data_IF_116134182849
#
_entry.id   IF_116134182849
#
_cell.length_a   1.000
_cell.length_b   1.000
_cell.length_c   1.000
_cell.angle_alpha   90.00
_cell.angle_beta   90.00
_cell.angle_gamma   90.00
#
_symmetry.space_group_name_H-M   'P 1'
#
loop_
_entity.id
_entity.type
_entity.pdbx_description
1 polymer ?
#
# COMPACT_ATOMS: atom_id res chain seq x y z
N UNK A 1 -12.13 -20.55 28.30
CA UNK A 1 -10.65 -21.04 27.25
C UNK A 1 -9.66 -21.55 28.04
N UNK A 2 -10.20 -23.29 27.52
CA UNK A 2 -9.26 -24.00 28.45
C UNK A 2 -7.42 -23.55 28.44
N UNK A 3 -6.78 -24.16 29.32
CA UNK A 3 -5.24 -23.98 29.28
C UNK A 3 -5.04 -24.71 28.09
N UNK A 4 -4.29 -23.86 27.59
CA UNK A 4 -3.62 -24.60 25.90
C UNK A 4 -2.31 -24.73 26.23
N UNK A 5 -1.94 -26.08 26.87
CA UNK A 5 -0.91 -26.43 26.84
C UNK A 5 -0.21 -27.05 25.83
N UNK A 6 1.45 -26.87 25.79
CA UNK A 6 2.30 -27.30 24.23
C UNK A 6 1.12 -28.64 23.81
N UNK A 7 1.46 -29.53 23.03
CA UNK A 7 0.96 -30.77 22.71
C UNK A 7 2.14 -31.87 23.02
N UNK A 8 1.78 -32.55 23.66
CA UNK A 8 2.72 -33.41 24.82
C UNK A 8 2.45 -34.62 23.15
N UNK A 9 1.65 -34.81 22.91
CA UNK A 9 1.69 -35.90 21.45
C UNK A 9 1.17 -34.90 20.18
N UNK A 10 1.79 -35.14 19.03
CA UNK A 10 1.17 -34.29 17.55
C UNK A 10 0.12 -35.45 17.45
N UNK A 11 -0.87 -34.56 16.51
CA UNK A 11 -1.80 -35.32 15.95
C UNK A 11 -1.86 -35.42 14.68
N UNK A 12 -2.42 -36.46 14.05
CA UNK A 12 -2.74 -36.78 12.46
C UNK A 12 -2.70 -36.05 11.60
N UNK A 13 -2.41 -35.91 10.31
CA UNK A 13 -2.49 -35.01 9.02
C UNK A 13 -3.60 -34.60 9.16
N UNK A 14 -4.61 -36.14 9.07
CA UNK A 14 -6.04 -36.10 8.84
C UNK A 14 -6.74 -35.90 9.64
N UNK A 15 -6.45 -35.61 10.86
CA UNK A 15 -7.18 -34.90 11.71
C UNK A 15 -7.04 -33.14 11.65
N UNK A 16 -6.06 -33.35 11.67
CA UNK A 16 -5.92 -30.76 11.29
C UNK A 16 -6.56 -30.91 10.13
N UNK A 17 -6.39 -31.54 9.21
CA UNK A 17 -7.15 -31.04 8.21
C UNK A 17 -8.54 -31.41 8.13
N UNK A 18 -9.34 -32.50 8.62
CA UNK A 18 -11.04 -32.58 9.30
C UNK A 18 -10.65 -31.20 9.89
N UNK A 19 -10.85 -30.71 10.81
CA UNK A 19 -10.73 -29.64 12.01
C UNK A 19 -10.59 -28.64 11.28
N UNK A 20 -9.67 -28.36 10.62
CA UNK A 20 -9.75 -27.46 9.38
C UNK A 20 -10.90 -26.83 8.27
N UNK A 21 -11.48 -28.00 8.03
CA UNK A 21 -12.34 -27.98 7.20
C UNK A 21 -14.02 -28.11 8.11
N UNK A 22 -13.55 -28.20 9.18
CA UNK A 22 -14.93 -27.61 10.25
C UNK A 22 -14.49 -26.10 10.64
N UNK A 23 -13.70 -25.41 10.90
CA UNK A 23 -13.26 -24.37 11.09
C UNK A 23 -13.77 -22.70 9.80
N UNK A 24 -13.13 -23.45 8.79
CA UNK A 24 -13.40 -22.73 7.31
C UNK A 24 -14.55 -21.50 7.27
N UNK A 25 -15.57 -22.53 7.14
CA UNK A 25 -16.96 -22.06 7.29
C UNK A 25 -17.20 -20.88 7.34
N UNK A 26 -16.52 -20.68 9.00
CA UNK A 26 -16.43 -19.56 10.10
C UNK A 26 -16.20 -18.26 9.45
N UNK A 27 -15.10 -18.31 8.13
CA UNK A 27 -14.58 -16.90 7.33
C UNK A 27 -15.15 -16.31 6.40
N UNK A 28 -14.99 -15.46 6.18
CA UNK A 28 -16.14 -14.76 4.80
C UNK A 28 -15.62 -15.05 3.93
N UNK A 29 -16.88 -15.48 3.37
CA UNK A 29 -17.21 -16.35 1.81
C UNK A 29 -16.86 -15.34 1.25
N UNK A 30 -15.34 -14.82 0.51
CA UNK A 30 -14.87 -13.72 -0.31
C UNK A 30 -15.10 -13.99 -1.50
N UNK A 31 -15.16 -15.69 -2.12
CA UNK A 31 -15.76 -16.35 -3.50
C UNK A 31 -16.85 -15.86 -3.59
N UNK A 32 -17.76 -15.57 -3.04
CA UNK A 32 -18.86 -15.21 -3.59
C UNK A 32 -19.07 -14.43 -3.07
N UNK A 33 -18.14 -13.25 -3.84
CA UNK A 33 -17.95 -11.73 -2.93
C UNK A 33 -18.56 -11.00 -1.90
N UNK A 34 -18.73 -11.56 -0.54
CA UNK A 34 -19.29 -11.40 0.87
C UNK A 34 -17.64 -10.82 1.05
N UNK A 35 -16.72 -10.47 0.66
CA UNK A 35 -15.81 -9.39 1.25
C UNK A 35 -15.72 -8.33 0.36
N UNK A 36 -15.69 -7.04 1.04
CA UNK A 36 -15.46 -5.89 0.82
C UNK A 36 -14.04 -5.59 0.96
N UNK A 37 -13.10 -5.14 -0.42
CA UNK A 37 -11.91 -5.47 -0.28
C UNK A 37 -11.00 -6.68 0.40
N UNK A 38 -9.71 -6.52 0.97
CA UNK A 38 -9.08 -7.46 1.51
C UNK A 38 -8.53 -8.71 0.76
N UNK A 39 -9.47 -9.55 0.10
CA UNK A 39 -8.92 -9.90 -1.13
C UNK A 39 -9.37 -9.88 -2.75
N UNK A 40 -8.19 -9.49 -3.16
CA UNK A 40 -8.05 -9.19 -4.59
C UNK A 40 -7.90 -10.21 -5.49
N UNK A 41 -9.14 -10.75 -6.35
CA UNK A 41 -9.02 -11.75 -6.92
C UNK A 41 -9.61 -11.68 -8.00
N UNK A 42 -8.49 -12.21 -9.40
CA UNK A 42 -9.08 -11.96 -10.60
C UNK A 42 -9.91 -13.10 -11.21
N UNK A 43 -10.17 -13.61 -10.58
CA UNK A 43 -11.46 -14.70 -11.15
C UNK A 43 -11.28 -14.97 -12.26
N UNK A 44 -9.87 -15.77 -12.33
CA UNK A 44 -9.38 -16.57 -13.41
C UNK A 44 -8.71 -17.71 -12.90
N UNK A 45 -9.17 -18.98 -13.27
CA UNK A 45 -8.78 -20.16 -13.07
C UNK A 45 -7.38 -20.51 -13.52
N UNK A 46 -7.10 -20.40 -14.30
CA UNK A 46 -5.68 -20.41 -14.84
C UNK A 46 -4.45 -19.74 -14.05
N UNK A 47 -4.72 -18.65 -13.76
CA UNK A 47 -3.98 -17.87 -12.87
C UNK A 47 -3.72 -18.20 -11.46
N UNK A 48 -5.30 -19.11 -11.08
CA UNK A 48 -5.25 -19.58 -9.47
C UNK A 48 -4.73 -20.44 -9.31
N UNK A 49 -4.47 -21.38 -10.25
CA UNK A 49 -3.46 -22.58 -11.02
C UNK A 49 -2.13 -22.39 -10.52
N UNK A 50 -2.17 -21.64 -11.46
CA UNK A 50 -0.70 -21.38 -11.56
C UNK A 50 0.58 -20.30 -10.16
N UNK A 51 -0.48 -19.27 -9.37
CA UNK A 51 -0.52 -19.07 -8.48
C UNK A 51 -0.50 -19.99 -7.21
N UNK A 52 -1.31 -21.36 -7.08
CA UNK A 52 -1.07 -22.44 -6.17
C UNK A 52 0.12 -22.69 -6.50
N UNK A 53 0.59 -23.49 -8.00
CA UNK A 53 1.59 -24.53 -8.31
C UNK A 53 3.05 -23.18 -7.54
N UNK A 54 3.27 -22.37 -8.27
CA UNK A 54 4.78 -21.32 -7.72
C UNK A 54 4.51 -21.26 -6.57
N UNK A 55 3.34 -21.12 -5.79
CA UNK A 55 3.65 -21.00 -4.30
C UNK A 55 4.18 -22.15 -3.44
N UNK A 56 3.61 -23.55 -3.91
CA UNK A 56 4.19 -24.67 -3.38
C UNK A 56 5.42 -25.05 -3.55
N UNK A 57 5.87 -24.44 -5.26
CA UNK A 57 7.65 -25.35 -5.74
C UNK A 57 8.39 -24.37 -4.65
N UNK A 58 7.94 -22.39 -4.36
CA UNK A 58 8.90 -22.04 -3.78
C UNK A 58 8.35 -21.73 -1.76
N UNK A 59 7.84 -22.96 -1.44
CA UNK A 59 7.67 -23.33 0.43
C UNK A 59 8.96 -22.97 0.86
N UNK A 60 10.23 -23.56 0.25
CA UNK A 60 10.88 -24.03 1.48
C UNK A 60 11.99 -22.53 0.77
N UNK A 61 12.38 -22.03 -0.11
CA UNK A 61 13.00 -21.30 -0.38
C UNK A 61 13.32 -19.61 0.30
N UNK A 62 14.49 -19.25 0.86
CA UNK A 62 14.65 -17.99 1.18
C UNK A 62 15.27 -16.99 0.67
N UNK A 63 14.78 -15.72 0.43
CA UNK A 63 15.59 -15.00 -0.34
C UNK A 63 16.18 -13.74 0.77
N UNK A 64 16.78 -14.13 1.76
CA UNK A 64 18.20 -13.81 2.62
C UNK A 64 19.22 -13.81 1.95
N UNK A 65 19.69 -14.66 1.00
CA UNK A 65 20.65 -15.03 0.73
C UNK A 65 20.85 -15.01 -1.16
N UNK A 66 20.58 -14.23 -2.37
CA UNK A 66 20.27 -14.30 -3.38
C UNK A 66 21.44 -15.17 -4.12
N UNK A 67 22.57 -15.63 -3.57
CA UNK A 67 23.37 -15.92 -4.43
C UNK A 67 23.45 -18.03 -3.72
N UNK A 68 22.35 -17.76 -3.54
CA UNK A 68 21.91 -19.89 -2.94
C UNK A 68 20.76 -19.98 -4.29
N UNK A 69 19.88 -19.14 -4.21
CA UNK A 69 18.69 -19.15 -5.30
C UNK A 69 18.81 -18.36 -6.34
N UNK A 70 19.43 -18.47 -6.91
CA UNK A 70 19.41 -18.18 -8.57
C UNK A 70 18.16 -17.13 -9.26
N UNK A 71 17.12 -18.68 -8.98
CA UNK A 71 16.21 -18.93 -9.74
C UNK A 71 14.99 -17.61 -9.01
N UNK A 72 15.07 -17.33 -7.83
CA UNK A 72 14.65 -16.69 -7.17
C UNK A 72 15.15 -15.30 -6.99
N UNK A 73 16.40 -14.92 -7.16
CA UNK A 73 16.63 -13.51 -7.21
C UNK A 73 16.28 -13.13 -8.72
N UNK A 74 16.59 -13.76 -9.63
CA UNK A 74 15.93 -13.92 -10.99
C UNK A 74 14.28 -13.08 -10.87
N UNK A 75 13.63 -13.96 -10.63
CA UNK A 75 12.27 -13.75 -10.71
C UNK A 75 11.87 -12.10 -9.89
N UNK A 76 12.49 -12.27 -8.20
CA UNK A 76 12.78 -10.96 -7.70
C UNK A 76 13.08 -9.44 -8.53
N UNK A 77 14.16 -9.63 -9.45
CA UNK A 77 14.52 -8.78 -10.16
C UNK A 77 13.85 -8.15 -11.10
N UNK A 78 13.19 -9.55 -12.20
CA UNK A 78 12.42 -8.94 -13.49
C UNK A 78 11.14 -8.29 -12.59
N UNK A 79 10.73 -8.61 -11.51
CA UNK A 79 9.39 -8.14 -11.01
C UNK A 79 9.82 -6.75 -10.72
N UNK A 80 10.92 -6.47 -9.86
CA UNK A 80 11.30 -5.32 -9.96
C UNK A 80 11.41 -4.28 -11.23
N UNK A 81 12.12 -5.06 -11.88
CA UNK A 81 12.11 -4.23 -13.30
C UNK A 81 11.06 -4.08 -14.30
N UNK A 82 10.30 -4.78 -14.20
CA UNK A 82 8.60 -4.41 -14.88
C UNK A 82 8.38 -3.53 -14.00
N UNK A 83 7.94 -3.24 -12.62
CA UNK A 83 7.74 -2.06 -11.77
C UNK A 83 8.19 -0.83 -11.84
N UNK A 84 9.73 -0.84 -12.23
CA UNK A 84 10.44 0.35 -12.90
C UNK A 84 9.86 0.61 -14.29
N UNK A 85 9.82 -0.09 -15.05
CA UNK A 85 9.42 0.32 -16.29
C UNK A 85 7.71 1.09 -16.09
N UNK A 86 7.31 -0.19 -15.26
CA UNK A 86 5.71 0.55 -15.87
C UNK A 86 5.78 1.79 -14.66
N UNK A 87 6.34 2.72 -13.94
CA UNK A 87 6.48 3.86 -12.87
C UNK A 87 7.34 4.93 -13.33
N UNK A 88 8.23 4.45 -14.03
CA UNK A 88 9.25 5.21 -14.45
C UNK A 88 10.49 5.64 -13.41
N UNK A 89 10.69 4.17 -12.39
CA UNK A 89 11.47 4.70 -11.28
C UNK A 89 12.97 4.03 -11.81
N UNK A 90 14.28 4.31 -10.65
CA UNK A 90 15.12 3.98 -11.52
C UNK A 90 15.40 2.53 -10.63
N UNK A 91 15.27 2.94 -9.08
CA UNK A 91 15.82 1.75 -8.10
C UNK A 91 14.30 1.23 -7.42
N UNK A 92 14.41 -0.16 -6.80
CA UNK A 92 13.42 -0.36 -5.67
C UNK A 92 13.74 -1.52 -5.13
N UNK A 93 12.83 -2.23 -4.47
CA UNK A 93 12.58 -3.57 -3.76
C UNK A 93 11.44 -3.56 -3.44
N UNK A 94 11.60 -5.35 -3.73
CA UNK A 94 10.32 -6.26 -3.59
C UNK A 94 10.02 -6.41 -1.62
N UNK A 95 8.81 -6.15 -1.27
CA UNK A 95 8.66 -5.92 -0.02
C UNK A 95 7.52 -7.08 0.64
N UNK A 96 6.90 -7.48 1.99
CA UNK A 96 6.18 -8.17 2.25
C UNK A 96 4.77 -7.20 2.55
N UNK A 97 4.26 -6.31 1.84
CA UNK A 97 3.07 -5.66 1.53
C UNK A 97 3.24 -4.10 2.13
N UNK A 98 2.56 -3.44 1.74
CA UNK A 98 2.26 -1.85 1.86
C UNK A 98 2.74 -1.12 3.54
N UNK A 99 2.18 -1.98 4.06
CA UNK A 99 3.10 -1.33 5.32
C UNK A 99 4.26 -1.46 5.30
N UNK A 100 5.06 -2.38 4.96
CA UNK A 100 6.45 -2.54 4.91
C UNK A 100 7.05 -1.55 3.78
N UNK A 101 6.68 -1.21 2.66
CA UNK A 101 6.74 -0.87 1.28
C UNK A 101 6.92 0.81 2.04
N UNK A 102 5.75 1.57 2.74
CA UNK A 102 5.75 2.51 3.85
C UNK A 102 6.67 2.84 4.34
N UNK A 103 6.88 1.54 5.56
CA UNK A 103 8.30 1.60 6.33
C UNK A 103 9.29 1.99 5.54
N UNK A 104 9.82 1.61 5.30
CA UNK A 104 11.03 1.54 4.01
C UNK A 104 10.92 2.87 3.91
N UNK A 105 9.88 3.69 3.03
CA UNK A 105 9.98 5.15 2.85
C UNK A 105 10.62 5.99 3.46
N UNK A 106 9.56 5.54 4.83
CA UNK A 106 9.58 6.64 6.24
C UNK A 106 11.32 6.49 6.71
N UNK A 107 12.01 5.21 6.79
CA UNK A 107 13.21 4.74 7.22
C UNK A 107 14.11 5.88 6.17
N UNK A 108 14.18 5.48 4.73
CA UNK A 108 14.60 6.03 3.74
C UNK A 108 14.74 7.99 4.40
N UNK A 109 13.51 8.21 4.26
CA UNK A 109 13.16 9.72 4.41
C UNK A 109 13.95 10.22 6.51
N UNK A 110 13.80 8.98 7.30
CA UNK A 110 14.38 9.61 8.38
C UNK A 110 16.39 9.11 8.10
N UNK A 111 16.94 8.51 7.76
CA UNK A 111 18.32 8.28 7.00
C UNK A 111 18.73 9.70 5.92
N UNK A 112 18.03 9.80 5.26
CA UNK A 112 18.09 11.12 4.44
C UNK A 112 18.11 12.38 5.08
N UNK A 113 17.69 12.71 5.89
CA UNK A 113 17.14 13.76 7.06
C UNK A 113 18.65 13.51 7.89
N UNK A 114 18.88 12.48 8.75
CA UNK A 114 19.80 12.53 9.37
C UNK A 114 21.35 12.86 8.83
N UNK A 115 21.14 12.70 7.54
CA UNK A 115 22.48 12.36 6.78
C UNK A 115 23.12 14.41 6.30
N UNK A 116 21.42 14.94 6.31
CA UNK A 116 21.62 16.65 6.45
C UNK A 116 21.29 17.26 7.80
N UNK A 117 21.80 16.58 9.16
CA UNK A 117 21.65 17.26 10.26
C UNK A 117 20.24 17.50 10.66
N UNK A 118 19.21 17.08 10.43
CA UNK A 118 18.00 17.47 10.89
C UNK A 118 17.62 15.74 11.68
N UNK A 119 17.96 15.69 13.34
CA UNK A 119 18.13 14.77 14.29
C UNK A 119 16.63 14.61 14.61
N UNK A 120 15.30 15.41 14.20
CA UNK A 120 14.10 14.47 14.88
C UNK A 120 13.40 15.47 13.46
N UNK A 121 13.01 14.56 12.59
CA UNK A 121 12.68 14.82 10.97
C UNK A 121 11.21 14.57 11.15
N UNK A 122 10.30 14.93 10.65
CA UNK A 122 8.90 15.29 10.67
C UNK A 122 8.05 14.69 8.95
N UNK A 123 7.51 13.93 9.07
CA UNK A 123 6.49 13.86 7.83
C UNK A 123 4.86 14.11 7.86
N UNK A 124 5.08 15.02 6.66
CA UNK A 124 3.86 15.48 6.45
C UNK A 124 2.59 14.68 5.63
N UNK A 125 1.66 14.35 6.05
CA UNK A 125 0.51 14.14 5.46
C UNK A 125 -0.92 14.39 6.13
N UNK A 126 -1.70 14.30 5.36
CA UNK A 126 -3.12 14.82 5.33
C UNK A 126 -3.93 13.32 6.18
N UNK A 127 -4.97 13.44 6.73
CA UNK A 127 -5.49 12.46 8.14
C UNK A 127 -6.26 11.42 6.99
N UNK A 128 -6.30 10.77 6.18
CA UNK A 128 -6.53 10.29 5.31
C UNK A 128 -5.30 9.44 4.66
N UNK A 129 -3.96 9.62 4.79
CA UNK A 129 -3.19 8.59 4.62
C UNK A 129 -3.26 7.54 5.56
N UNK A 130 -2.63 6.15 4.87
CA UNK A 130 -3.09 4.96 5.22
C UNK A 130 -2.10 4.52 6.93
N UNK A 131 -2.67 4.12 8.36
CA UNK A 131 -2.18 4.08 9.20
C UNK A 131 -0.82 4.17 9.39
N UNK A 132 -0.38 3.00 8.29
CA UNK A 132 0.84 2.63 8.35
C UNK A 132 2.44 3.56 8.44
N UNK A 133 1.69 4.90 8.22
CA UNK A 133 2.63 5.56 8.05
C UNK A 133 2.74 6.29 9.74
N UNK A 134 1.42 6.33 10.53
CA UNK A 134 1.67 6.84 12.09
C UNK A 134 2.58 5.45 12.58
N UNK A 135 2.52 4.06 12.31
CA UNK A 135 3.10 2.75 12.76
C UNK A 135 4.33 3.23 12.77
N UNK A 136 4.95 3.89 10.96
CA UNK A 136 6.38 3.74 10.65
C UNK A 136 7.08 5.10 11.56
N UNK A 137 6.50 6.16 11.74
CA UNK A 137 6.27 7.11 12.28
C UNK A 137 6.32 6.85 13.67
N UNK A 138 5.61 6.08 14.30
CA UNK A 138 5.89 5.81 16.11
C UNK A 138 7.37 4.62 16.21
N UNK A 139 7.92 3.78 15.93
CA UNK A 139 8.66 2.82 15.21
C UNK A 139 9.89 3.60 14.76
N UNK A 140 10.21 4.68 14.16
CA UNK A 140 11.27 5.15 14.01
C UNK A 140 11.73 6.48 14.42
N UNK A 141 10.55 7.18 15.38
CA UNK A 141 11.20 8.32 15.59
C UNK A 141 11.10 9.48 15.06
N UNK A 142 10.42 8.94 14.14
CA UNK A 142 9.62 10.51 12.97
C UNK A 142 8.45 10.91 13.98
N UNK A 143 8.39 12.00 13.89
CA UNK A 143 7.51 13.12 14.15
C UNK A 143 6.13 13.08 13.17
N UNK A 144 4.91 12.68 12.68
CA UNK A 144 3.72 12.71 11.95
C UNK A 144 3.33 14.52 12.14
N UNK A 145 3.57 15.13 10.72
CA UNK A 145 2.27 16.64 11.11
C UNK A 145 1.00 15.71 10.24
N UNK A 146 -0.30 15.97 10.94
CA UNK A 146 -1.27 15.23 10.03
C UNK A 146 -1.95 16.61 10.26
N UNK A 147 -2.45 16.62 8.51
CA UNK A 147 -3.23 17.62 7.97
C UNK A 147 -4.78 17.38 8.11
N UNK A 148 -5.77 18.43 7.75
CA UNK A 148 -7.32 17.90 7.51
C UNK A 148 -7.32 17.76 5.77
N UNK A 149 -8.05 16.72 5.48
CA UNK A 149 -8.48 17.05 3.85
C UNK A 149 -9.33 17.89 3.73
N UNK A 150 -9.53 17.94 2.12
CA UNK A 150 -10.70 19.16 2.00
C UNK A 150 -11.66 18.05 1.50
N UNK A 151 -13.31 19.40 1.55
CA UNK A 151 -14.60 18.34 1.37
C UNK A 151 -14.88 17.10 0.59
N UNK A 152 -13.73 16.90 -0.70
CA UNK A 152 -14.12 16.27 -1.66
C UNK A 152 -12.86 15.25 -0.91
N UNK A 153 -12.64 15.21 0.08
CA UNK A 153 -11.51 13.78 0.78
C UNK A 153 -10.17 14.03 0.24
N UNK A 154 -9.46 14.71 -0.54
CA UNK A 154 -8.19 14.55 -1.04
C UNK A 154 -7.53 15.62 -0.07
N UNK A 155 -6.14 15.78 0.19
CA UNK A 155 -5.13 16.65 0.33
C UNK A 155 -5.49 18.34 0.22
N UNK A 156 -4.98 19.14 0.54
CA UNK A 156 -5.05 20.72 0.78
C UNK A 156 -3.49 20.82 0.61
N UNK A 157 -3.06 21.16 -0.39
CA UNK A 157 -1.85 21.69 -1.24
C UNK A 157 -0.90 22.77 0.46
N UNK A 158 -2.26 24.02 -0.06
CA UNK A 158 -2.06 24.75 0.72
C UNK A 158 -1.36 24.95 2.65
N UNK A 159 -2.29 23.52 3.15
CA UNK A 159 -2.05 23.09 4.42
C UNK A 159 -0.90 22.51 4.47
N UNK A 160 0.25 21.83 3.08
CA UNK A 160 1.50 21.40 3.58
C UNK A 160 2.24 22.09 2.86
N UNK A 161 2.42 23.62 2.18
CA UNK A 161 3.25 25.00 2.27
C UNK A 161 3.16 24.97 4.09
N UNK A 162 2.35 25.37 4.65
CA UNK A 162 2.04 26.06 5.56
C UNK A 162 2.88 24.97 7.12
N UNK A 163 2.96 23.72 6.80
CA UNK A 163 3.32 22.99 7.85
C UNK A 163 4.95 22.52 7.77
N UNK A 164 5.36 22.78 6.36
CA UNK A 164 6.59 22.39 6.26
C UNK A 164 7.55 23.53 7.33
N UNK A 165 8.32 22.90 7.85
CA UNK A 165 9.59 23.57 8.80
C UNK A 165 11.14 23.20 8.69
N UNK A 166 12.04 23.61 9.31
CA UNK A 166 13.93 23.00 9.23
C UNK A 166 13.73 21.27 9.82
N UNK A 167 12.48 20.64 10.35
CA UNK A 167 12.46 19.33 10.34
C UNK A 167 11.91 18.46 9.22
N UNK A 168 11.20 19.38 8.26
CA UNK A 168 10.65 18.41 7.36
C UNK A 168 11.14 17.62 6.25
N UNK A 169 11.08 16.11 6.04
CA UNK A 169 11.95 15.65 5.74
C UNK A 169 11.12 14.92 4.55
N UNK A 170 9.72 14.59 4.08
CA UNK A 170 9.05 14.13 3.15
C UNK A 170 7.24 14.06 3.26
N UNK A 171 7.41 15.06 2.20
CA UNK A 171 5.56 14.92 2.23
C UNK A 171 5.37 13.88 1.70
N UNK A 172 3.56 13.23 1.88
CA UNK A 172 3.11 12.26 1.34
C UNK A 172 1.80 12.41 0.90
N UNK A 173 2.00 12.01 -0.50
CA UNK A 173 0.32 11.98 -1.06
C UNK A 173 -0.26 10.30 -1.45
N UNK A 174 -1.07 10.40 -1.82
CA UNK A 174 -1.59 8.84 -1.48
C UNK A 174 -2.87 8.97 -2.62
N UNK A 175 -2.70 7.59 -3.87
CA UNK A 175 -2.71 7.60 -4.99
C UNK A 175 -3.96 6.38 -5.27
N UNK A 176 -4.87 5.75 -4.98
CA UNK A 176 -5.84 6.96 -4.34
C UNK A 176 -5.87 6.65 -2.36
N UNK A 177 -6.23 7.22 -1.52
CA UNK A 177 -6.41 7.37 -0.42
C UNK A 177 -7.66 6.16 0.13
N UNK A 178 -7.31 5.50 1.23
CA UNK A 178 -8.21 4.15 1.18
C UNK A 178 -9.66 4.88 1.81
N UNK A 179 -10.05 5.71 2.75
CA UNK A 179 -10.91 5.91 3.13
C UNK A 179 -11.89 6.35 1.96
N UNK A 180 -11.69 7.43 1.10
CA UNK A 180 -12.22 8.23 0.29
C UNK A 180 -12.47 7.45 -1.10
N UNK A 181 -11.34 6.54 -1.31
CA UNK A 181 -11.08 6.04 -3.24
C UNK A 181 -10.83 7.29 -4.03
N UNK A 182 -10.07 8.77 -3.40
CA UNK A 182 -9.71 10.22 -4.06
C UNK A 182 -8.18 10.37 -4.24
N UNK A 183 -7.62 10.63 -5.64
CA UNK A 183 -6.13 10.75 -6.21
C UNK A 183 -6.02 11.85 -5.66
N UNK A 184 -5.03 12.30 -4.42
CA UNK A 184 -4.48 13.36 -3.92
C UNK A 184 -3.99 14.23 -4.87
N UNK A 185 -3.65 15.59 -4.98
CA UNK A 185 -3.16 16.60 -5.79
C UNK A 185 -1.54 16.23 -6.19
N UNK A 186 -1.03 14.82 -6.38
CA UNK A 186 0.34 15.00 -6.63
C UNK A 186 1.40 15.99 -7.22
N UNK A 187 0.81 16.23 -8.61
CA UNK A 187 1.43 17.16 -8.88
C UNK A 187 2.06 18.30 -8.04
N UNK A 188 0.85 18.94 -7.48
CA UNK A 188 1.11 19.97 -6.45
C UNK A 188 1.97 19.94 -5.29
N UNK A 189 1.76 18.53 -4.42
CA UNK A 189 2.01 18.33 -3.12
C UNK A 189 3.99 18.03 -3.90
N UNK A 190 4.12 17.42 -4.54
CA UNK A 190 5.49 16.88 -4.82
C UNK A 190 6.65 18.49 -5.98
N UNK A 191 5.30 19.34 -6.19
CA UNK A 191 5.93 20.92 -6.60
C UNK A 191 6.27 21.65 -5.33
N UNK A 192 5.48 21.29 -4.22
CA UNK A 192 6.42 21.79 -3.06
C UNK A 192 7.04 21.12 -2.42
N UNK A 193 7.40 19.84 -2.66
CA UNK A 193 8.54 19.30 -1.78
C UNK A 193 9.65 19.72 -2.08
N UNK A 194 9.47 19.85 -3.95
CA UNK A 194 10.90 20.14 -5.20
C UNK A 194 11.51 21.44 -4.43
N UNK A 195 10.34 22.50 -4.17
CA UNK A 195 11.10 23.74 -4.10
C UNK A 195 11.65 24.20 -2.42
N UNK A 196 11.21 22.68 -1.77
CA UNK A 196 12.08 22.98 -0.28
C UNK A 196 13.00 22.04 -0.29
N UNK A 197 13.20 21.38 -1.53
CA UNK A 197 14.73 20.06 -1.38
C UNK A 197 14.35 18.90 -0.53
N UNK A 198 12.64 19.15 -0.29
CA UNK A 198 12.43 18.01 0.55
C UNK A 198 12.27 16.28 -0.28
N UNK A 199 12.09 15.41 0.25
CA UNK A 199 11.46 14.30 -0.28
C UNK A 199 9.69 13.81 -0.37
N UNK A 200 9.13 13.32 -1.84
CA UNK A 200 7.61 12.98 -1.74
C UNK A 200 7.34 11.91 -1.97
N UNK A 201 6.75 10.95 -1.26
CA UNK A 201 6.31 10.02 -1.33
C UNK A 201 4.83 9.45 -1.64
N UNK A 202 4.79 9.17 -2.81
CA UNK A 202 3.45 8.44 -3.14
C UNK A 202 2.65 7.23 -2.54
N UNK A 203 1.79 7.32 -2.07
CA UNK A 203 1.28 5.81 -1.61
C UNK A 203 -0.08 5.31 -2.57
N UNK A 204 0.96 4.48 -3.53
CA UNK A 204 0.13 3.60 -4.37
C UNK A 204 -0.54 2.43 -4.00
N UNK A 205 -0.39 2.30 -3.00
CA UNK A 205 -0.39 0.58 -2.60
C UNK A 205 -2.04 -0.15 -3.07
N UNK A 206 -2.58 0.84 -3.33
CA UNK A 206 -4.02 0.34 -3.48
C UNK A 206 -4.02 0.66 -5.11
N UNK A 207 -3.60 2.03 -5.52
CA UNK A 207 -4.16 2.22 -7.10
C UNK A 207 -2.54 1.97 -8.11
N UNK A 208 -1.88 1.51 -7.69
CA UNK A 208 -0.74 1.19 -8.46
C UNK A 208 -0.63 0.32 -9.48
N UNK A 209 -1.03 -0.69 -9.35
CA UNK A 209 -1.55 -1.85 -10.43
C UNK A 209 -2.99 -1.82 -10.92
N UNK A 210 -3.44 -0.38 -10.73
CA UNK A 210 -4.58 -0.41 -11.56
C UNK A 210 -5.21 1.10 -12.34
N UNK A 211 -4.46 1.74 -11.82
CA UNK A 211 -4.12 3.04 -12.76
C UNK A 211 -3.40 3.26 -13.80
N UNK A 212 -2.10 2.70 -14.32
CA UNK A 212 -1.43 2.97 -15.53
C UNK A 212 -2.77 2.29 -16.51
N UNK A 213 -3.43 0.72 -16.13
CA UNK A 213 -4.25 0.37 -17.10
C UNK A 213 -5.73 1.71 -17.73
N UNK A 214 -6.03 1.71 -16.19
CA UNK A 214 -7.49 2.98 -16.14
C UNK A 214 -6.93 4.15 -17.39
N UNK A 215 -5.67 4.76 -17.24
CA UNK A 215 -5.55 5.67 -18.36
C UNK A 215 -5.05 5.30 -19.71
N UNK A 216 -4.42 3.75 -19.76
CA UNK A 216 -4.44 3.63 -21.23
C UNK A 216 -6.18 2.95 -22.35
N UNK A 217 -6.84 3.00 -20.98
CA UNK A 217 -7.79 2.43 -21.27
C UNK A 217 -8.83 4.15 -21.65
N UNK A 218 -8.12 5.08 -21.31
CA UNK A 218 -8.74 6.29 -22.07
C UNK A 218 -9.58 7.18 -20.62
N UNK A 219 -8.86 6.56 -19.56
CA UNK A 219 -9.90 7.23 -18.18
C UNK A 219 -8.91 8.72 -17.90
N UNK A 220 -9.57 9.55 -17.63
CA UNK A 220 -8.72 10.83 -17.07
C UNK A 220 -8.15 10.62 -16.25
N UNK A 221 -7.18 10.00 -15.42
CA UNK A 221 -6.09 9.60 -14.50
C UNK A 221 -5.07 10.73 -14.80
N UNK A 222 -5.34 11.70 -13.51
CA UNK A 222 -4.15 12.65 -12.80
C UNK A 222 -3.04 12.18 -13.17
N UNK A 223 -1.96 13.02 -13.59
CA UNK A 223 -0.42 12.65 -12.58
C UNK A 223 -0.04 12.18 -11.52
N UNK A 224 0.61 10.82 -11.47
CA UNK A 224 0.79 10.65 -10.04
C UNK A 224 2.11 9.68 -9.31
N UNK A 225 2.59 9.27 -10.78
CA UNK A 225 4.13 8.57 -10.55
C UNK A 225 5.08 8.95 -10.89
N UNK A 226 6.02 8.73 -11.25
CA UNK A 226 7.39 9.41 -11.60
C UNK A 226 7.63 10.29 -12.86
N UNK A 227 6.53 10.05 -13.78
CA UNK A 227 6.29 11.31 -14.36
C UNK A 227 5.84 12.45 -13.53
N UNK A 228 5.68 12.78 -12.39
CA UNK A 228 5.49 14.12 -11.90
C UNK A 228 7.12 14.46 -11.39
N UNK A 229 7.64 15.47 -11.99
CA UNK A 229 8.65 16.01 -11.22
C UNK A 229 8.45 16.57 -9.46
N UNK A 230 9.48 16.30 -8.54
CA UNK A 230 9.28 16.02 -7.32
C UNK A 230 8.93 14.90 -6.71
N UNK A 231 8.42 13.74 -7.42
CA UNK A 231 8.34 12.51 -6.42
C UNK A 231 9.16 11.63 -6.60
N UNK A 232 9.94 11.62 -5.36
CA UNK A 232 11.28 11.01 -5.05
C UNK A 232 10.66 9.08 -4.63
N UNK A 233 9.53 8.65 -4.13
CA UNK A 233 9.30 7.51 -3.74
C UNK A 233 8.07 7.16 -3.93
N UNK A 234 7.49 6.08 -3.97
CA UNK A 234 6.40 5.12 -4.67
C UNK A 234 6.27 3.85 -3.91
N UNK A 235 5.31 3.31 -3.30
CA UNK A 235 4.63 2.10 -2.90
C UNK A 235 3.58 1.54 -3.93
N UNK A 236 3.77 0.60 -3.96
CA UNK A 236 2.87 -0.39 -4.96
C UNK A 236 2.19 -1.55 -4.71
N UNK A 237 1.08 -2.25 -4.01
CA UNK A 237 1.24 -3.63 -4.03
C UNK A 237 0.24 -4.63 -4.95
N UNK A 238 1.24 -5.11 -5.50
CA UNK A 238 1.08 -6.63 -5.98
C UNK A 238 -0.22 -7.49 -5.75
N UNK A 239 -0.10 -7.91 -4.46
CA UNK A 239 -1.21 -8.33 -3.69
C UNK A 239 -2.44 -7.90 -3.57
N UNK A 240 -2.83 -6.56 -4.68
CA UNK A 240 -3.99 -6.37 -4.53
C UNK A 240 -4.38 -6.17 -6.03
N UNK A 241 -4.65 -5.25 -6.89
CA UNK A 241 -4.83 -5.14 -8.06
C UNK A 241 -3.29 -5.98 -8.88
N UNK A 242 -2.07 -6.16 -8.57
CA UNK A 242 -1.40 -6.84 -9.37
C UNK A 242 -1.89 -8.74 -9.43
N UNK A 243 -2.57 -9.06 -8.28
CA UNK A 243 -3.76 -10.01 -8.47
C UNK A 243 -2.52 -11.34 -8.04
N UNK A 244 -1.96 -11.40 -7.43
CA UNK A 244 -0.97 -12.32 -6.58
C UNK A 244 -1.62 -12.35 -5.11
N UNK A 245 -1.16 -13.37 -4.86
CA UNK A 245 -1.48 -13.52 -3.33
C UNK A 245 -0.33 -13.52 -2.41
N UNK A 246 -1.29 -12.32 -0.96
CA UNK A 246 -0.19 -11.51 -0.02
C UNK A 246 0.89 -11.94 0.46
N UNK A 247 1.83 -11.09 0.68
CA UNK A 247 2.94 -10.76 0.76
C UNK A 247 3.84 -10.22 -0.07
N UNK A 248 3.12 -9.38 -0.96
CA UNK A 248 4.12 -9.19 -2.40
C UNK A 248 3.78 -7.44 -2.65
N UNK A 249 4.77 -6.48 -2.31
CA UNK A 249 4.30 -4.87 -2.51
C UNK A 249 6.07 -4.75 -3.50
N UNK A 250 5.76 -3.57 -3.82
CA UNK A 250 6.94 -2.70 -4.41
C UNK A 250 7.15 -1.50 -3.75
N UNK A 251 8.08 -1.00 -3.39
CA UNK A 251 8.95 0.46 -2.63
C UNK A 251 9.83 1.04 -3.99
N UNK A 252 9.63 1.84 -4.28
CA UNK A 252 10.31 2.31 -5.47
C UNK A 252 11.03 3.52 -5.81
N UNK A 253 12.12 4.17 -6.36
CA UNK A 253 12.69 5.23 -6.05
C UNK A 253 12.96 5.58 -7.45
N UNK A 254 13.00 7.66 -7.83
CA UNK A 254 13.70 8.20 -8.73
C UNK A 254 14.80 8.05 -8.89
N UNK A 255 15.91 8.18 -7.53
CA UNK A 255 16.95 8.31 -8.01
C UNK A 255 17.74 6.86 -7.11
N UNK A 256 18.55 6.80 -7.61
CA UNK A 256 19.67 5.69 -7.18
C UNK A 256 20.45 5.96 -5.47
N UNK A 257 20.34 7.46 -5.06
CA UNK A 257 21.04 8.06 -4.24
C UNK A 257 20.25 7.80 -3.28
N UNK A 258 19.00 8.61 -3.32
CA UNK A 258 17.84 8.18 -2.51
C UNK A 258 17.75 6.48 -1.85
N UNK A 259 17.48 5.53 -2.90
CA UNK A 259 17.18 4.23 -2.34
C UNK A 259 18.61 3.74 -1.49
N UNK A 260 19.82 3.98 -2.02
CA UNK A 260 20.84 3.73 -0.85
C UNK A 260 20.48 3.90 0.45
N UNK A 261 20.27 4.81 0.93
CA UNK A 261 19.57 4.87 2.15
C UNK A 261 18.46 4.26 3.10
N UNK A 262 17.97 3.36 1.67
CA UNK A 262 17.25 2.28 1.94
C UNK A 262 17.74 1.14 2.81
N UNK A 263 19.18 1.03 2.21
CA UNK A 263 19.75 -0.30 2.94
C UNK A 263 20.79 -0.14 3.64
N UNK A 264 19.94 -1.39 4.90
CA UNK A 264 21.00 -1.07 6.18
C UNK A 264 22.00 -1.98 5.43
N UNK A 265 23.26 -1.74 6.06
CA UNK A 265 24.80 -2.19 6.27
C UNK A 265 25.32 -2.35 7.70
N UNK A 266 25.84 -4.11 7.69
CA UNK A 266 26.61 -3.48 9.46
C UNK A 266 27.92 -4.26 8.78
N UNK A 267 28.90 -3.83 9.36
CA UNK A 267 30.63 -5.21 9.22
C UNK A 267 30.99 -5.99 10.30
N UNK A 268 30.88 -5.13 11.37
CA UNK A 268 31.30 -5.36 12.96
C UNK A 268 30.58 -6.15 13.34
N UNK A 269 30.79 -7.67 12.78
CA UNK A 269 29.79 -8.77 12.89
C UNK A 269 31.04 -9.89 12.86
N UNK A 270 30.96 -11.10 13.83
CA UNK A 270 32.05 -12.01 13.21
C UNK A 270 31.46 -12.88 11.81
N UNK A 271 30.27 -13.01 11.87
CA UNK A 271 29.70 -13.47 10.47
C UNK A 271 29.65 -13.04 9.14
N UNK A 272 30.02 -11.97 9.22
CA UNK A 272 30.75 -11.07 8.34
C UNK A 272 29.70 -10.02 8.04
N UNK A 273 30.01 -9.43 6.56
CA UNK A 273 28.90 -8.56 6.30
C UNK A 273 27.74 -8.82 6.12
N UNK A 274 26.94 -7.87 6.77
CA UNK A 274 25.36 -7.96 6.64
C UNK A 274 24.72 -7.21 5.69
N UNK A 275 24.09 -6.96 5.33
CA UNK A 275 23.54 -6.06 4.30
C UNK A 275 22.00 -6.22 3.75
N UNK A 276 20.72 -5.33 4.12
CA UNK A 276 19.30 -6.07 3.67
C UNK A 276 18.80 -4.65 3.42
N UNK A 277 18.25 -4.75 1.88
CA UNK A 277 17.31 -3.55 1.61
C UNK A 277 15.52 -3.95 1.91
N UNK A 278 15.41 -4.51 3.11
CA UNK A 278 14.19 -5.01 3.85
C UNK A 278 14.43 -5.20 4.78
N UNK A 279 12.86 -4.69 5.64
CA UNK A 279 13.04 -4.75 7.07
C UNK A 279 13.06 -6.33 7.79
N UNK A 280 12.85 -7.63 7.11
CA UNK A 280 13.11 -8.67 7.36
C UNK A 280 14.12 -9.39 6.66
N UNK A 281 15.08 -9.95 7.18
CA UNK A 281 16.19 -11.01 7.08
C UNK A 281 15.92 -11.55 6.35
N UNK A 282 15.23 -12.91 6.38
CA UNK A 282 15.12 -13.66 5.54
C UNK A 282 13.68 -13.82 5.21
N UNK A 283 13.90 -13.98 3.89
CA UNK A 283 12.20 -13.47 3.28
C UNK A 283 11.69 -14.78 2.91
N UNK A 284 10.01 -15.50 2.64
CA UNK A 284 9.83 -16.41 1.84
C UNK A 284 10.16 -16.28 0.41
N UNK A 285 10.17 -17.69 -0.33
CA UNK A 285 10.24 -17.36 -1.72
C UNK A 285 8.82 -17.52 -2.27
N UNK A 286 7.70 -18.23 -1.88
CA UNK A 286 6.28 -18.61 -2.62
C UNK A 286 6.08 -16.50 -2.78
N UNK A 287 5.86 -16.01 -1.89
CA UNK A 287 5.17 -14.49 -2.40
C UNK A 287 5.93 -13.79 -3.92
N UNK A 288 7.33 -13.99 -3.71
CA UNK A 288 8.10 -13.47 -4.72
C UNK A 288 8.21 -14.28 -6.06
N UNK A 289 8.07 -15.45 -6.27
CA UNK A 289 7.24 -16.37 -7.07
C UNK A 289 5.88 -16.51 -8.05
N UNK A 290 5.00 -15.95 -6.60
CA UNK A 290 4.04 -15.64 -6.90
C UNK A 290 3.65 -13.89 -7.73
N UNK A 291 4.57 -13.15 -7.27
CA UNK A 291 4.46 -11.87 -7.81
C UNK A 291 5.09 -11.91 -9.41
N UNK A 292 6.20 -12.56 -9.63
CA UNK A 292 6.42 -12.63 -11.02
C UNK A 292 5.63 -13.67 -11.49
N UNK A 293 5.07 -14.43 -11.25
CA UNK A 293 4.06 -15.36 -11.82
C UNK A 293 3.00 -15.06 -11.94
N UNK A 294 2.31 -13.96 -11.64
CA UNK A 294 1.01 -12.89 -12.06
C UNK A 294 1.30 -11.67 -12.84
N UNK A 295 2.34 -11.25 -13.09
CA UNK A 295 3.34 -10.20 -13.28
C UNK A 295 3.10 -10.05 -15.19
N UNK A 296 3.92 -11.67 -15.12
CA UNK A 296 4.22 -12.19 -16.19
C UNK A 296 3.45 -12.99 -16.84
N UNK A 297 2.43 -13.85 -16.69
CA UNK A 297 1.37 -14.55 -16.74
C UNK A 297 0.55 -13.80 -17.42
N UNK A 298 -0.24 -12.55 -16.76
CA UNK A 298 -0.89 -11.28 -16.89
C UNK A 298 -0.82 -10.45 -18.05
N UNK A 299 0.52 -10.02 -18.15
CA UNK A 299 1.36 -8.90 -18.96
C UNK A 299 0.12 -7.71 -19.11
N UNK A 300 0.74 -6.74 -20.19
CA UNK A 300 -0.45 -5.46 -20.63
C UNK A 300 -1.93 -6.56 -20.97
N UNK A 301 -2.10 -7.22 -21.78
CA UNK A 301 -3.11 -7.57 -22.03
C UNK A 301 -3.85 -8.11 -20.79
N UNK A 302 -3.69 -9.31 -20.08
CA UNK A 302 -4.26 -9.43 -18.80
C UNK A 302 -4.64 -8.66 -17.75
N UNK A 303 -3.54 -7.81 -17.83
CA UNK A 303 -4.49 -6.58 -16.42
C UNK A 303 -5.01 -5.39 -17.49
N UNK A 304 -4.94 -4.91 -18.81
CA UNK A 304 -5.94 -4.62 -19.28
C UNK A 304 -7.35 -5.08 -19.47
N UNK A 305 -7.56 -5.85 -19.63
CA UNK A 305 -8.68 -7.13 -19.60
C UNK A 305 -9.08 -6.69 -17.80
N UNK A 306 -8.41 -7.33 -16.80
CA UNK A 306 -9.35 -6.97 -15.78
C UNK A 306 -9.44 -5.14 -15.10
N UNK A 307 -8.49 -4.69 -15.35
CA UNK A 307 -8.96 -3.69 -15.48
C UNK A 307 -10.52 -3.02 -15.91
N UNK A 308 -10.71 -3.06 -17.34
CA UNK A 308 -11.91 -2.94 -17.46
C UNK A 308 -12.97 -3.56 -17.23
N UNK A 309 -12.25 -4.92 -16.11
CA UNK A 309 -13.73 -5.28 -15.42
C UNK A 309 -13.79 -4.82 -14.09
N UNK A 310 -12.95 -3.91 -14.00
CA UNK A 310 -12.65 -3.16 -12.43
C UNK A 310 -14.06 -1.73 -13.02
N UNK A 311 -13.37 -1.24 -14.06
CA UNK A 311 -13.68 0.13 -14.49
C UNK A 311 -15.78 -0.51 -14.95
N UNK A 312 -15.76 -1.47 -15.46
CA UNK A 312 -17.35 -1.29 -15.71
C UNK A 312 -18.30 -1.99 -14.59
N UNK A 313 -17.41 -3.04 -13.08
CA UNK A 313 -17.89 -2.68 -12.12
C UNK A 313 -18.33 -1.16 -11.18
N UNK A 314 -16.91 -0.79 -11.24
CA UNK A 314 -17.30 0.68 -10.27
C UNK A 314 -18.37 1.30 -11.08
N UNK A 315 -18.49 1.92 -12.53
CA UNK A 315 -19.39 2.65 -12.64
C UNK A 315 -20.64 1.70 -13.20
N UNK A 316 -20.77 0.61 -12.73
CA UNK A 316 -22.15 0.05 -12.32
C UNK A 316 -22.61 0.34 -10.90
N UNK A 317 -22.03 0.43 -10.28
CA UNK A 317 -22.41 0.66 -8.53
C UNK A 317 -22.54 2.24 -8.36
N UNK A 318 -21.84 2.39 -8.90
CA UNK A 318 -21.77 4.49 -9.20
C UNK A 318 -23.31 4.56 -9.15
N UNK A 319 -23.83 4.19 -10.67
CA UNK A 319 -24.98 4.20 -11.50
C UNK A 319 -26.20 4.10 -10.42
N UNK A 320 -25.91 3.09 -9.57
CA UNK A 320 -27.11 1.88 -8.77
C UNK A 320 -26.89 3.11 -7.52
N UNK A 321 -26.23 3.51 -6.84
CA UNK A 321 -25.70 4.72 -5.73
C UNK A 321 -26.76 5.75 -6.19
N UNK A 322 -26.28 6.02 -7.38
CA UNK A 322 -27.12 7.17 -8.39
C UNK A 322 -28.74 7.74 -8.08
N UNK A 323 -29.36 6.35 -8.37
CA UNK A 323 -30.34 6.30 -8.82
C UNK A 323 -31.39 5.60 -7.45
N UNK A 324 -30.57 5.60 -6.09
CA UNK A 324 -31.29 5.63 -4.62
C UNK A 324 -31.77 6.94 -4.91
N UNK A 325 -33.10 7.71 -4.64
CA UNK A 325 -33.45 8.95 -3.79
C UNK A 325 -33.30 8.92 -2.72
N UNK A 326 -32.35 10.25 -2.58
CA UNK A 326 -31.49 10.92 -1.61
C UNK A 326 -30.07 10.56 -1.29
N UNK A 327 -29.54 9.42 -2.12
CA UNK A 327 -27.94 9.12 -2.34
C UNK A 327 -27.52 9.98 -2.96
N UNK A 328 -26.30 10.97 -2.54
CA UNK A 328 -26.06 11.71 -3.44
C UNK A 328 -24.40 10.61 -3.16
N UNK A 329 -23.74 10.07 -4.70
CA UNK A 329 -22.84 9.61 -4.40
C UNK A 329 -21.42 10.67 -4.35
N UNK A 330 -21.38 11.50 -3.49
CA UNK A 330 -20.05 11.89 -3.22
C UNK A 330 -18.77 11.59 -3.09
N UNK A 331 -18.60 9.90 -2.23
CA UNK A 331 -17.76 9.73 -2.46
C UNK A 331 -17.29 8.06 -3.31
N UNK A 332 -18.49 7.80 -3.79
CA UNK A 332 -18.25 6.42 -4.97
C UNK A 332 -17.70 6.62 -6.16
N UNK A 333 -16.60 7.14 -5.93
CA UNK A 333 -15.55 6.93 -7.25
C UNK A 333 -15.04 7.88 -8.11
N UNK A 334 -13.93 8.79 -7.39
CA UNK A 334 -13.14 9.39 -7.57
C UNK A 334 -11.99 8.97 -8.04
N UNK A 335 -11.77 7.57 -7.78
CA UNK A 335 -11.20 6.87 -9.17
C UNK A 335 -12.07 7.18 -10.28
N UNK A 336 -13.42 7.68 -10.48
CA UNK A 336 -13.76 8.24 -11.38
C UNK A 336 -13.78 9.91 -11.50
N UNK A 337 -12.37 9.86 -11.85
CA UNK A 337 -12.25 11.16 -12.89
C UNK A 337 -13.22 12.47 -13.20
N UNK A 338 -12.61 13.43 -12.87
CA UNK A 338 -12.63 14.69 -13.62
C UNK A 338 -14.57 14.56 -13.83
N UNK A 339 -15.35 15.31 -13.17
CA UNK A 339 -15.62 16.83 -13.88
C UNK A 339 -15.88 17.77 -12.35
N UNK A 340 -14.72 18.93 -12.45
CA UNK A 340 -14.16 19.83 -11.52
C UNK A 340 -15.31 20.78 -11.83
N UNK A 341 -16.46 21.00 -12.83
CA UNK A 341 -17.33 21.62 -13.84
C UNK A 341 -18.77 21.64 -12.52
N UNK A 342 -18.96 20.33 -12.06
CA UNK A 342 -20.57 20.63 -10.66
C UNK A 342 -20.05 20.47 -9.21
N UNK A 343 -18.64 21.39 -8.69
CA UNK A 343 -18.26 21.43 -7.38
C UNK A 343 -18.92 23.09 -7.28
N UNK A 344 -18.66 23.89 -8.44
CA UNK A 344 -18.64 25.24 -8.23
C UNK A 344 -19.84 25.51 -8.01
N UNK A 345 -20.85 25.08 -7.99
CA UNK A 345 -22.37 25.14 -8.20
C UNK A 345 -23.27 24.91 -6.79
N UNK A 346 -22.78 24.54 -5.98
CA UNK A 346 -23.32 23.91 -4.35
C UNK A 346 -22.79 24.82 -3.22
N UNK A 347 -21.98 25.66 -3.29
CA UNK A 347 -21.42 26.01 -1.88
C UNK A 347 -22.24 27.08 -0.96
N UNK A 348 -23.58 26.32 -0.77
CA UNK A 348 -24.62 26.76 0.04
C UNK A 348 -25.55 25.58 0.90
N UNK A 349 -24.50 24.99 1.15
CA UNK A 349 -25.01 23.52 2.74
C UNK A 349 -24.06 22.98 3.22
N UNK A 350 -23.09 24.32 3.58
CA UNK A 350 -22.48 23.76 4.37
C UNK A 350 -22.38 24.26 5.60
N UNK A 351 -23.22 23.56 6.24
CA UNK A 351 -23.73 24.49 8.40
C UNK A 351 -24.69 23.14 9.20
N UNK A 352 -24.24 21.77 8.33
CA UNK A 352 -24.42 20.89 9.91
C UNK A 352 -23.26 19.54 9.40
N UNK A 353 -22.20 19.55 10.04
CA UNK A 353 -21.27 18.47 10.43
C UNK A 353 -20.60 18.66 11.39
N UNK A 354 -20.73 19.53 12.56
CA UNK A 354 -19.83 19.01 13.58
C UNK A 354 -20.02 17.94 14.82
N UNK A 355 -18.90 17.62 14.67
CA UNK A 355 -19.19 16.52 16.03
C UNK A 355 -18.83 15.25 15.53
N UNK A 356 -17.67 14.32 15.23
CA UNK A 356 -17.31 13.24 15.04
C UNK A 356 -15.93 13.17 15.91
N UNK A 357 -15.92 12.56 17.47
CA UNK A 357 -15.11 12.53 18.28
C UNK A 357 -13.93 11.66 18.15
N UNK A 358 -12.88 11.93 18.39
CA UNK A 358 -11.75 11.04 18.40
C UNK A 358 -11.45 9.88 18.90
N UNK A 359 -11.57 8.60 17.67
CA UNK A 359 -11.68 7.46 18.12
C UNK A 359 -10.70 7.19 18.72
N UNK A 360 -9.34 7.32 19.64
CA UNK A 360 -8.90 6.83 20.34
C UNK A 360 -9.19 6.94 21.55
N UNK A 361 -10.77 7.57 21.87
CA UNK A 361 -11.17 7.62 23.10
C UNK A 361 -11.94 6.59 23.07
N UNK A 362 -12.44 5.42 22.22
CA UNK A 362 -13.37 4.94 21.97
C UNK A 362 -13.05 3.20 22.53
N UNK A 363 -11.14 3.07 21.81
CA UNK A 363 -10.83 1.84 22.20
C UNK A 363 -9.60 1.81 23.61
N UNK A 364 -10.54 3.44 24.66
CA UNK A 364 -9.50 3.28 25.73
C UNK A 364 -10.44 2.79 26.78
N UNK A 365 -12.00 3.18 26.01
CA UNK A 365 -13.28 2.02 27.41
C UNK A 365 -13.61 1.12 27.20
N UNK A 366 -13.24 0.41 25.99
CA UNK A 366 -13.35 -0.97 25.79
C UNK A 366 -12.59 -2.05 26.51
N UNK A 367 -11.49 -1.36 27.25
CA UNK A 367 -10.60 -2.61 27.83
C UNK A 367 -10.47 -2.38 29.35
N UNK A 368 -11.81 -1.39 29.98
CA UNK A 368 -11.69 -1.61 31.49
C UNK A 368 -13.20 -2.29 31.78
N UNK A 369 -13.80 -3.10 30.96
CA UNK A 369 -14.79 -3.63 31.22
C UNK A 369 -15.23 -4.95 31.34
N UNK A 370 -13.58 -5.27 32.32
CA UNK A 370 -13.34 -7.01 32.29
C UNK A 370 -13.63 -6.95 33.79
N UNK A 371 -15.18 -7.23 34.05
CA UNK A 371 -15.47 -7.60 35.60
C UNK A 371 -14.51 -8.32 36.14
N UNK A 372 -14.22 -7.82 37.66
CA UNK A 372 -13.91 -8.62 38.36
C UNK A 372 -15.18 -9.37 39.61
N UNK A 373 -15.66 -10.69 39.36
CA UNK A 373 -15.93 -11.08 39.92
C UNK A 373 -16.20 -12.59 39.97
N UNK A 374 -15.53 -13.10 41.20
CA UNK A 374 -14.95 -14.23 41.72
C UNK A 374 -14.23 -15.75 40.86
#
# INVERSE_FOLDING_TARGET
MGDSTFPITGRSSADLLAELAEMRPRDIDWRHGKAFSLVYNADEPELEELLHTVANDFLHENALNPFRYETLLKMESEVIDDAKSLFGASAGSLSSGGTESIFLAVYTAREWALQRGITHPTLVCTDTAHPAFAKACHYLGVEMVRLDHGLDGRAVPALYEEAIDERTAILVASTPCYPYGVIDPVTEIAAIAAENELLCHVDACLGGWLLPWWERLGEPVPPWDFRVDGVTSLSADIHKYGYTFKGASVVLYRDREVYEQQVFMYDDWPGGLYASSTSAGTRPGAPIAGAWAAVTHLGEAGYMRLARRVLDATRRFQRGIEAIDDCQSIFVGQVAIGDQRRIDGQASLGQRAAVARDPVQAVGQARLGVDQRD
#
